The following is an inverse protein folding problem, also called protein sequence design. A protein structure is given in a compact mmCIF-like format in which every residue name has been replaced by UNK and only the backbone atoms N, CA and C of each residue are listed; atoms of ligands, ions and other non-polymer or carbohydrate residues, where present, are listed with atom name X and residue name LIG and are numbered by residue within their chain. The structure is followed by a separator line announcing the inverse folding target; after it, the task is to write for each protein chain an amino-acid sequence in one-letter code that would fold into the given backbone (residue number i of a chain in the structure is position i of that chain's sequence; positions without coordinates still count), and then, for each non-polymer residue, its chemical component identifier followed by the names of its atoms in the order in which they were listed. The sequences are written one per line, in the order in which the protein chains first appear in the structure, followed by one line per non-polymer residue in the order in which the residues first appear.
data_IF_685563050725
#
_entry.id   IF_685563050725
#
_cell.length_a   1.000
_cell.length_b   1.000
_cell.length_c   1.000
_cell.angle_alpha   90.00
_cell.angle_beta   90.00
_cell.angle_gamma   90.00
#
_symmetry.space_group_name_H-M   'P 1'
#
loop_
_entity.id
_entity.type
_entity.pdbx_description
1 polymer ?
#
# COMPACT_ATOMS: atom_id res chain seq x y z
N UNK A 1 -2.06 -6.19 24.51
CA UNK A 1 -3.32 -5.97 23.92
C UNK A 1 -4.02 -5.24 23.64
N UNK A 2 -3.97 -3.99 22.92
CA UNK A 2 -5.00 -2.79 23.21
C UNK A 2 -5.53 -3.35 21.93
N UNK A 3 -6.97 -3.35 22.30
CA UNK A 3 -8.11 -3.32 21.06
C UNK A 3 -8.05 -1.88 20.19
N UNK A 4 -7.95 -1.88 19.22
CA UNK A 4 -7.75 -0.74 18.37
C UNK A 4 -9.48 -0.69 18.14
N UNK A 5 -10.13 0.35 18.56
CA UNK A 5 -11.88 0.71 17.90
C UNK A 5 -11.63 1.42 17.02
N UNK A 6 -11.92 0.97 15.74
CA UNK A 6 -12.27 1.70 14.49
C UNK A 6 -13.37 2.04 15.04
N UNK A 7 -13.39 3.45 14.60
CA UNK A 7 -14.85 4.09 14.89
C UNK A 7 -16.00 3.41 13.76
N UNK A 8 -17.35 3.63 14.07
CA UNK A 8 -18.02 3.29 13.34
C UNK A 8 -18.23 4.20 11.93
N UNK A 9 -17.52 5.31 12.47
CA UNK A 9 -18.36 6.71 11.35
C UNK A 9 -17.70 6.84 10.18
N UNK A 10 -16.37 6.14 10.38
CA UNK A 10 -15.10 6.31 8.97
C UNK A 10 -15.95 5.14 7.93
N UNK A 11 -15.93 3.64 8.67
CA UNK A 11 -16.47 2.62 7.51
C UNK A 11 -17.88 3.23 6.88
N UNK A 12 -18.25 3.93 7.33
CA UNK A 12 -19.42 4.29 6.40
C UNK A 12 -19.14 5.48 5.67
N UNK A 13 -18.57 5.97 5.41
CA UNK A 13 -17.47 6.88 4.54
C UNK A 13 -17.07 6.26 3.67
N UNK A 14 -16.19 5.53 3.33
CA UNK A 14 -15.55 5.09 2.03
C UNK A 14 -16.76 4.18 1.29
N UNK A 15 -18.32 3.50 2.03
CA UNK A 15 -18.73 3.11 1.93
C UNK A 15 -19.90 3.78 0.80
N UNK A 16 -20.25 4.79 1.49
CA UNK A 16 -20.99 5.74 0.32
C UNK A 16 -20.05 5.98 -0.66
N UNK A 17 -19.24 6.46 -0.45
CA UNK A 17 -18.35 7.28 -2.13
C UNK A 17 -17.78 5.59 -2.91
N UNK A 18 -18.29 4.89 -2.63
CA UNK A 18 -17.74 3.17 -3.47
C UNK A 18 -19.07 3.36 -4.05
N UNK A 19 -19.74 3.12 -3.01
CA UNK A 19 -21.54 2.87 -3.74
C UNK A 19 -22.15 3.90 -5.20
N UNK A 20 -21.75 5.12 -4.98
CA UNK A 20 -21.65 6.19 -6.06
C UNK A 20 -20.94 5.94 -7.18
N UNK A 21 -19.74 5.00 -7.60
CA UNK A 21 -18.57 4.88 -8.46
C UNK A 21 -19.68 3.75 -9.41
N UNK A 22 -19.04 4.23 -10.79
CA UNK A 22 -19.19 3.10 -11.72
C UNK A 22 -19.00 1.93 -11.45
N UNK A 23 -19.53 0.56 -11.67
CA UNK A 23 -19.57 -0.61 -10.94
C UNK A 23 -20.13 -1.35 -12.04
N UNK A 24 -19.06 -2.46 -12.73
CA UNK A 24 -18.99 -3.76 -13.24
C UNK A 24 -18.63 -5.14 -12.60
N UNK A 25 -19.12 -6.01 -13.71
CA UNK A 25 -18.57 -7.60 -12.90
C UNK A 25 -17.42 -8.25 -13.31
N UNK A 26 -17.08 -7.96 -11.81
CA UNK A 26 -15.29 -8.57 -11.45
C UNK A 26 -15.72 -9.89 -11.47
N UNK A 27 -14.17 -10.22 -11.86
CA UNK A 27 -13.97 -12.02 -11.79
C UNK A 27 -13.96 -12.56 -10.16
N UNK A 28 -14.09 -13.60 -10.32
CA UNK A 28 -14.42 -14.41 -9.03
C UNK A 28 -13.20 -14.86 -8.56
N UNK A 29 -12.46 -14.52 -7.15
CA UNK A 29 -13.52 -14.56 -6.19
C UNK A 29 -13.67 -13.15 -5.68
N UNK A 30 -13.13 -11.85 -6.41
CA UNK A 30 -12.99 -10.22 -6.11
C UNK A 30 -14.43 -9.35 -6.24
N UNK A 31 -15.50 -9.93 -6.48
CA UNK A 31 -16.29 -9.99 -6.84
C UNK A 31 -16.83 -8.54 -7.68
N UNK A 32 -18.03 -7.60 -7.53
CA UNK A 32 -17.67 -6.26 -8.20
C UNK A 32 -16.50 -5.56 -8.29
N UNK A 33 -16.35 -5.01 -9.37
CA UNK A 33 -15.18 -3.93 -9.48
C UNK A 33 -15.93 -2.14 -9.56
N UNK A 34 -15.05 -1.83 -9.12
CA UNK A 34 -15.67 -0.13 -8.95
C UNK A 34 -14.61 0.93 -9.28
N UNK A 35 -15.43 1.75 -10.37
CA UNK A 35 -14.39 2.42 -11.51
C UNK A 35 -13.91 3.85 -10.70
N UNK A 36 -12.29 4.10 -10.25
CA UNK A 36 -12.20 4.83 -9.56
C UNK A 36 -11.10 5.59 -9.77
N UNK A 37 -10.58 7.08 -10.16
CA UNK A 37 -9.54 7.65 -11.36
C UNK A 37 -9.04 6.67 -11.81
N UNK A 38 -9.88 6.05 -12.66
CA UNK A 38 -9.36 5.84 -14.30
C UNK A 38 -9.32 4.09 -14.37
N UNK A 39 -9.22 3.62 -13.02
CA UNK A 39 -9.04 2.55 -12.86
C UNK A 39 -9.84 1.17 -11.80
N UNK A 40 -9.92 -0.39 -11.99
CA UNK A 40 -10.87 -1.01 -11.60
C UNK A 40 -10.45 -1.84 -10.51
N UNK A 41 -11.20 -1.73 -9.40
CA UNK A 41 -10.67 -2.42 -8.00
C UNK A 41 -11.89 -2.71 -7.39
N UNK A 42 -11.32 -3.99 -6.62
CA UNK A 42 -12.01 -4.52 -5.64
C UNK A 42 -12.79 -3.77 -4.51
N UNK A 43 -13.67 -3.91 -3.60
CA UNK A 43 -13.85 -2.51 -2.86
C UNK A 43 -13.36 -3.05 -1.95
N UNK A 44 -13.03 -3.86 -1.26
CA UNK A 44 -11.78 -4.25 0.13
C UNK A 44 -10.35 -2.99 -0.10
N UNK A 45 -9.72 -3.52 -1.51
CA UNK A 45 -9.05 -2.21 -1.77
C UNK A 45 -8.61 -0.76 -2.41
N UNK A 46 -10.18 -0.79 -3.03
CA UNK A 46 -10.54 0.66 -3.13
C UNK A 46 -10.57 1.32 -1.82
N UNK A 47 -10.74 0.70 -1.03
CA UNK A 47 -11.43 1.41 0.54
C UNK A 47 -9.66 1.71 0.66
N UNK A 48 -9.31 0.80 0.84
CA UNK A 48 -7.55 1.09 1.43
C UNK A 48 -6.93 2.55 0.49
N UNK A 49 -6.67 2.34 -0.91
CA UNK A 49 -6.41 3.28 -1.94
C UNK A 49 -6.92 4.80 -1.19
N UNK A 50 -8.61 4.93 -1.06
CA UNK A 50 -8.97 6.69 -0.62
C UNK A 50 -8.56 6.38 0.31
N UNK A 51 -8.36 5.76 1.46
CA UNK A 51 -7.76 6.03 3.12
C UNK A 51 -6.35 6.56 2.98
N UNK A 52 -5.80 5.62 2.32
CA UNK A 52 -4.37 6.20 1.98
C UNK A 52 -4.13 7.36 1.57
N UNK A 53 -4.80 8.14 0.70
CA UNK A 53 -4.95 8.62 -0.23
C UNK A 53 -5.19 10.05 0.83
N UNK A 54 -6.00 9.71 1.57
CA UNK A 54 -6.35 10.98 3.08
C UNK A 54 -5.33 11.21 3.98
N UNK A 55 -5.15 10.45 4.11
CA UNK A 55 -3.93 9.70 5.16
C UNK A 55 -2.59 9.86 5.10
N UNK A 56 -2.01 9.55 3.75
CA UNK A 56 -0.84 9.73 3.51
C UNK A 56 0.42 10.96 3.50
N UNK A 57 0.69 11.10 4.04
CA UNK A 57 1.91 12.14 4.58
C UNK A 57 3.39 11.90 4.02
N UNK A 58 3.95 12.28 2.59
CA UNK A 58 4.75 11.58 1.99
C UNK A 58 6.23 12.99 2.88
N UNK A 59 7.39 12.26 3.31
CA UNK A 59 8.11 12.94 3.86
C UNK A 59 9.35 12.61 2.48
N UNK A 60 10.11 13.97 2.06
CA UNK A 60 11.01 14.15 1.14
C UNK A 60 12.09 12.85 0.82
N UNK A 61 12.32 12.47 2.25
CA UNK A 61 13.13 11.13 2.04
C UNK A 61 12.49 9.92 1.49
N UNK A 62 11.27 10.01 1.16
CA UNK A 62 10.18 8.42 1.19
C UNK A 62 10.79 8.25 -0.28
N UNK A 63 11.12 6.54 -0.41
CA UNK A 63 11.07 6.06 -1.86
C UNK A 63 9.65 5.02 -1.67
N UNK A 64 9.16 5.57 -3.19
CA UNK A 64 7.94 4.86 -3.59
C UNK A 64 8.12 3.60 -4.07
N UNK A 65 8.31 2.66 -3.83
CA UNK A 65 7.79 1.61 -5.25
C UNK A 65 7.07 1.28 -5.85
N UNK A 66 6.59 1.48 -7.04
CA UNK A 66 5.36 0.82 -8.32
C UNK A 66 5.98 0.16 -9.11
N UNK A 67 4.86 -0.98 -8.69
CA UNK A 67 4.70 -1.90 -10.16
C UNK A 67 3.55 -2.85 -10.14
N UNK A 68 3.23 -3.91 -11.24
CA UNK A 68 1.64 -4.15 -11.31
C UNK A 68 2.28 -5.54 -10.13
N UNK A 69 0.61 -5.58 -9.86
CA UNK A 69 0.51 -7.21 -8.89
C UNK A 69 1.26 -8.37 -10.05
N UNK A 70 1.87 -8.97 -9.31
CA UNK A 70 2.44 -10.25 -10.26
C UNK A 70 3.42 -9.82 -11.22
N UNK A 71 4.35 -9.13 -11.03
CA UNK A 71 5.61 -8.26 -11.85
C UNK A 71 6.64 -8.68 -11.07
N UNK A 72 6.79 -9.39 -9.80
CA UNK A 72 8.12 -9.44 -9.23
C UNK A 72 8.49 -8.49 -8.44
N UNK A 73 7.00 -8.71 -7.55
CA UNK A 73 6.70 -6.97 -6.52
C UNK A 73 7.94 -7.80 -5.58
N UNK A 74 7.76 -8.63 -4.96
CA UNK A 74 8.87 -9.50 -3.70
C UNK A 74 10.03 -9.08 -4.38
N UNK A 75 10.48 -9.39 -5.13
CA UNK A 75 12.21 -9.47 -5.77
C UNK A 75 12.70 -7.89 -5.64
N UNK A 76 11.55 -6.65 -6.40
CA UNK A 76 11.59 -5.48 -6.61
C UNK A 76 12.38 -4.42 -4.88
N UNK A 77 11.18 -5.38 -4.07
CA UNK A 77 11.09 -5.20 -2.53
C UNK A 77 12.74 -5.13 -1.64
N UNK A 78 12.90 -6.84 -2.17
CA UNK A 78 14.17 -7.05 -1.86
C UNK A 78 15.60 -6.60 -2.16
N UNK A 79 15.72 -6.36 -3.49
CA UNK A 79 17.14 -5.63 -3.86
C UNK A 79 16.10 -4.35 -3.61
N UNK A 80 15.83 -2.97 -3.31
CA UNK A 80 15.64 -2.19 -3.05
C UNK A 80 15.86 -1.94 -1.70
N UNK A 81 15.31 -2.82 -0.67
CA UNK A 81 15.93 -2.88 0.63
C UNK A 81 17.23 -2.92 1.08
N UNK A 82 18.10 -3.77 -0.10
CA UNK A 82 19.48 -4.33 0.62
C UNK A 82 20.24 -3.40 -0.21
N UNK A 83 19.79 -2.68 -1.35
CA UNK A 83 20.36 -1.19 -1.91
C UNK A 83 20.10 -0.18 -0.81
N UNK A 84 19.65 0.05 -0.41
CA UNK A 84 19.77 1.26 0.88
C UNK A 84 20.30 0.77 2.40
N UNK A 85 19.89 -0.55 2.54
CA UNK A 85 20.62 -1.12 4.29
C UNK A 85 21.72 -1.45 3.94
N UNK A 86 22.34 -1.38 2.43
CA UNK A 86 23.94 -2.24 2.26
C UNK A 86 25.02 -1.38 3.13
N UNK A 87 24.51 -0.48 3.61
CA UNK A 87 25.70 0.15 4.45
C UNK A 87 25.57 -0.06 6.25
N UNK A 88 23.92 -0.19 6.80
CA UNK A 88 23.52 -0.67 7.93
C UNK A 88 23.85 -2.16 8.70
N UNK A 89 23.39 -3.02 7.48
CA UNK A 89 23.02 -4.27 7.68
C UNK A 89 23.88 -5.08 7.66
N UNK A 90 24.67 -6.21 7.86
CA UNK A 90 25.76 -7.27 7.62
C UNK A 90 24.97 -8.08 6.72
N UNK A 91 25.44 -8.91 6.18
CA UNK A 91 25.37 -9.95 5.11
C UNK A 91 24.65 -11.04 6.41
N UNK A 92 25.02 -11.50 7.33
CA UNK A 92 24.85 -12.43 8.85
C UNK A 92 23.82 -12.11 8.82
N UNK A 93 23.07 -10.64 9.20
CA UNK A 93 21.86 -9.98 10.25
C UNK A 93 21.23 -9.86 9.19
N UNK A 94 21.15 -9.94 7.53
CA UNK A 94 20.28 -9.31 6.84
C UNK A 94 18.72 -9.83 7.31
N UNK A 95 17.80 -8.77 7.47
CA UNK A 95 16.19 -9.37 7.83
C UNK A 95 16.08 -10.09 6.53
N UNK A 96 16.19 -9.85 5.03
CA UNK A 96 15.96 -10.76 3.81
C UNK A 96 16.43 -12.13 4.41
N UNK A 97 16.94 -12.91 5.33
CA UNK A 97 17.42 -13.94 5.28
C UNK A 97 16.53 -14.88 6.35
N UNK A 98 15.74 -13.86 7.10
CA UNK A 98 14.77 -14.82 8.17
C UNK A 98 13.41 -14.05 7.82
N UNK A 99 12.55 -13.33 7.00
CA UNK A 99 11.67 -12.20 6.87
C UNK A 99 11.37 -12.47 5.07
N UNK A 100 10.18 -12.37 4.64
CA UNK A 100 9.57 -12.39 3.97
C UNK A 100 9.74 -10.34 3.51
N UNK A 101 10.30 -10.09 1.91
CA UNK A 101 10.40 -9.41 1.57
C UNK A 101 8.77 -8.02 1.81
N UNK A 102 7.80 -8.61 2.11
CA UNK A 102 6.42 -7.79 1.86
C UNK A 102 6.68 -7.72 3.34
N UNK A 103 7.11 -8.39 4.29
CA UNK A 103 7.53 -8.18 5.93
C UNK A 103 8.44 -7.02 6.01
N UNK A 104 8.75 -6.80 5.22
CA UNK A 104 10.12 -5.73 5.73
C UNK A 104 9.63 -4.45 4.61
N UNK A 105 8.77 -4.49 3.38
CA UNK A 105 8.60 -3.15 3.26
C UNK A 105 7.27 -3.38 3.10
N UNK A 106 6.42 -2.79 3.45
CA UNK A 106 4.76 -2.96 3.24
C UNK A 106 4.16 -2.33 2.41
N UNK A 107 2.92 -2.56 2.11
CA UNK A 107 2.03 -1.96 1.41
C UNK A 107 1.23 -0.52 1.79
N UNK A 108 1.61 0.62 0.97
CA UNK A 108 0.56 1.82 1.23
C UNK A 108 -0.86 1.42 1.53
N UNK A 109 -1.27 0.36 0.40
CA UNK A 109 -2.67 0.30 0.53
C UNK A 109 -3.21 -0.79 1.17
N UNK A 110 -2.58 -1.51 1.88
CA UNK A 110 -2.61 -2.54 2.84
C UNK A 110 -2.56 -2.43 4.33
N UNK A 111 -1.12 -2.46 4.42
CA UNK A 111 -0.98 -2.02 6.40
C UNK A 111 -0.46 -1.01 6.40
N UNK A 112 -0.36 0.45 5.84
CA UNK A 112 0.03 1.65 6.05
C UNK A 112 -1.73 2.57 5.97
N UNK A 113 -2.44 1.96 4.99
CA UNK A 113 -4.05 2.32 5.14
C UNK A 113 -4.65 1.93 6.38
N UNK A 114 -4.36 1.22 7.09
CA UNK A 114 -5.09 0.71 8.42
C UNK A 114 -3.97 0.79 9.42
N UNK A 115 -3.04 1.30 9.62
CA UNK A 115 -2.32 2.26 10.46
C UNK A 115 -0.94 3.24 9.94
N UNK A 116 -1.28 4.23 9.76
CA UNK A 116 -0.31 5.09 9.17
C UNK A 116 0.95 5.58 10.50
N UNK A 117 0.86 5.09 11.27
CA UNK A 117 1.98 4.92 11.92
C UNK A 117 2.82 3.65 12.21
N UNK A 118 2.51 2.28 11.45
CA UNK A 118 3.32 1.55 10.89
C UNK A 118 4.61 1.62 9.85
N UNK A 119 4.57 2.78 9.82
CA UNK A 119 5.66 3.15 9.02
C UNK A 119 7.18 2.98 9.77
N UNK A 120 8.34 2.38 9.04
CA UNK A 120 9.36 2.10 9.48
C UNK A 120 10.57 3.24 9.61
N UNK A 121 10.40 4.02 10.80
CA UNK A 121 11.41 5.44 10.65
C UNK A 121 12.80 4.65 10.23
N UNK A 122 13.38 3.43 10.52
CA UNK A 122 14.64 3.68 10.34
C UNK A 122 14.82 2.79 9.60
N UNK A 123 14.35 2.66 8.68
CA UNK A 123 14.33 2.24 7.03
C UNK A 123 13.53 3.25 6.25
N UNK A 124 13.56 4.11 5.63
CA UNK A 124 12.61 5.23 4.85
C UNK A 124 12.16 4.56 3.44
N UNK A 125 11.38 4.19 3.67
CA UNK A 125 10.91 2.80 2.56
C UNK A 125 9.37 2.69 2.64
N UNK A 126 8.28 3.20 1.89
CA UNK A 126 7.40 2.73 1.64
C UNK A 126 6.82 1.94 0.09
N UNK A 127 6.51 0.78 0.64
CA UNK A 127 6.02 0.51 -0.98
C UNK A 127 4.53 0.85 -1.17
N UNK A 128 4.37 0.75 -2.40
CA UNK A 128 2.75 1.14 -3.11
C UNK A 128 2.96 -0.48 -4.30
N UNK A 129 2.12 -1.13 -4.06
CA UNK A 129 1.27 -2.01 -4.94
C UNK A 129 0.59 -1.61 -5.88
N UNK A 130 1.04 -0.65 -6.93
CA UNK A 130 -0.28 -0.50 -7.40
C UNK A 130 -0.63 -1.80 -8.19
N UNK A 131 -2.39 -1.86 -8.47
CA UNK A 131 -2.34 -2.17 -9.89
C UNK A 131 -3.26 -1.41 -10.54
N UNK A 132 -2.49 -0.44 -11.22
CA UNK A 132 -1.86 0.82 -11.92
C UNK A 132 -2.87 1.96 -11.56
N UNK A 133 -3.27 2.48 -10.55
CA UNK A 133 -3.89 3.58 -10.32
C UNK A 133 -3.57 4.40 -9.11
N UNK A 134 -2.73 4.45 -8.78
CA UNK A 134 -2.17 5.54 -7.66
C UNK A 134 -0.72 6.66 -8.86
N UNK A 135 -0.97 6.38 -9.95
CA UNK A 135 -0.33 7.40 -11.04
C UNK A 135 -1.03 8.80 -11.11
N UNK A 136 -2.22 8.77 -10.33
CA UNK A 136 -3.04 9.93 -9.78
C UNK A 136 -3.02 10.90 -8.13
N UNK A 137 -1.99 9.88 -7.53
CA UNK A 137 -1.63 11.19 -6.12
C UNK A 137 -1.33 12.35 -7.29
N UNK A 138 -1.53 13.66 -6.12
CA UNK A 138 -0.97 15.24 -6.21
C UNK A 138 0.23 15.03 -6.93
N UNK A 139 0.60 15.35 -8.61
CA UNK A 139 1.53 14.90 -9.29
C UNK A 139 2.53 15.86 -8.22
N UNK A 140 3.53 15.12 -7.26
CA UNK A 140 4.76 15.68 -6.84
C UNK A 140 6.10 15.39 -8.02
N UNK A 141 5.80 16.06 -8.82
CA UNK A 141 7.27 16.91 -9.35
C UNK A 141 7.63 18.50 -9.16
#
# INVERSE_FOLDING_TARGET
MSKITESPNTNSKYEKIISNLPQDDGWKPVGNLYKYQGFWYGPSLLRNVISAQESFTPHPSDVVLCSSPKSGTAWLKALAFSIVSRNQVNDSTNPLLKKLPHEIVPFLEIELAQDSNNRNLEIPFDTIESLHGLQNLPLLF
#
